data_IF_612158499887
#
_entry.id   IF_612158499887
#
_cell.length_a   1.000
_cell.length_b   1.000
_cell.length_c   1.000
_cell.angle_alpha   90.00
_cell.angle_beta   90.00
_cell.angle_gamma   90.00
#
_symmetry.space_group_name_H-M   'P 1'
#
loop_
_entity.id
_entity.type
_entity.pdbx_description
1 polymer ?
#
# COMPACT_ATOMS: atom_id res chain seq x y z
N UNK A 1 -31.99 -25.61 -29.24
CA UNK A 1 -31.04 -25.68 -29.51
C UNK A 1 -30.01 -24.50 -29.90
N UNK A 2 -30.49 -24.04 -30.40
CA UNK A 2 -29.93 -22.32 -31.04
C UNK A 2 -29.58 -21.18 -29.85
N UNK A 3 -30.50 -21.05 -28.76
CA UNK A 3 -30.21 -19.97 -27.79
C UNK A 3 -29.47 -20.35 -26.50
N UNK A 4 -29.40 -21.76 -26.47
CA UNK A 4 -28.51 -22.02 -25.36
C UNK A 4 -26.82 -22.18 -25.85
N UNK A 5 -26.32 -22.04 -27.20
CA UNK A 5 -25.32 -22.23 -27.86
C UNK A 5 -25.25 -21.03 -27.71
N UNK A 6 -25.80 -19.71 -28.20
CA UNK A 6 -25.71 -18.10 -27.53
C UNK A 6 -25.11 -18.23 -26.27
N UNK A 7 -26.16 -18.59 -25.37
CA UNK A 7 -25.65 -18.25 -24.25
C UNK A 7 -24.13 -18.38 -23.73
N UNK A 8 -23.97 -19.72 -23.36
CA UNK A 8 -22.61 -20.18 -23.85
C UNK A 8 -21.76 -19.27 -24.25
N UNK A 9 -21.86 -19.02 -25.38
CA UNK A 9 -20.66 -18.24 -26.19
C UNK A 9 -20.73 -16.93 -25.68
N UNK A 10 -21.87 -16.55 -25.72
CA UNK A 10 -21.91 -15.19 -24.42
C UNK A 10 -21.37 -14.92 -23.33
N UNK A 11 -21.60 -16.27 -22.06
CA UNK A 11 -20.84 -16.27 -20.53
C UNK A 11 -19.30 -16.42 -21.29
N UNK A 12 -18.61 -17.48 -22.36
CA UNK A 12 -17.45 -17.51 -22.42
C UNK A 12 -17.18 -15.79 -22.96
N UNK A 13 -17.36 -15.14 -23.98
CA UNK A 13 -16.54 -13.89 -23.43
C UNK A 13 -16.48 -12.93 -22.59
N UNK A 14 -17.75 -13.35 -21.82
CA UNK A 14 -17.49 -12.25 -20.75
C UNK A 14 -16.36 -13.07 -19.25
N UNK A 15 -16.51 -14.05 -19.82
CA UNK A 15 -15.37 -14.71 -18.77
C UNK A 15 -14.30 -14.40 -19.54
N UNK A 16 -13.83 -14.61 -20.80
CA UNK A 16 -12.56 -14.34 -21.14
C UNK A 16 -11.92 -12.60 -20.90
N UNK A 17 -13.07 -12.08 -21.17
CA UNK A 17 -12.80 -10.17 -20.75
C UNK A 17 -12.62 -10.01 -20.01
N UNK A 18 -13.27 -10.65 -18.22
CA UNK A 18 -12.84 -11.00 -17.27
C UNK A 18 -11.51 -11.22 -16.83
N UNK A 19 -10.62 -12.23 -17.13
CA UNK A 19 -9.59 -12.79 -17.48
C UNK A 19 -8.79 -12.01 -18.00
N UNK A 20 -8.45 -11.40 -18.77
CA UNK A 20 -8.37 -10.04 -19.45
C UNK A 20 -8.16 -8.80 -18.83
N UNK A 21 -9.00 -8.43 -18.17
CA UNK A 21 -9.12 -7.14 -17.21
C UNK A 21 -8.19 -7.50 -15.86
N UNK A 22 -8.18 -8.48 -14.94
CA UNK A 22 -7.52 -9.15 -14.73
C UNK A 22 -6.01 -9.45 -14.66
N UNK A 23 -5.77 -9.74 -15.42
CA UNK A 23 -4.60 -9.94 -16.48
C UNK A 23 -3.59 -8.64 -16.85
N UNK A 24 -4.45 -7.13 -16.62
CA UNK A 24 -3.65 -5.74 -16.70
C UNK A 24 -2.78 -5.27 -15.76
N UNK A 25 -1.33 -5.23 -15.98
CA UNK A 25 -0.63 -5.08 -14.76
C UNK A 25 -1.06 -3.81 -13.73
N UNK A 26 -0.87 -3.95 -13.05
CA UNK A 26 -1.35 -2.58 -11.99
C UNK A 26 -0.86 -1.54 -12.28
N UNK A 27 -2.23 -0.07 -12.93
CA UNK A 27 -1.27 0.94 -13.04
C UNK A 27 -0.25 1.69 -11.53
N UNK A 28 0.24 2.74 -12.21
CA UNK A 28 1.14 3.39 -11.09
C UNK A 28 0.01 3.34 -10.08
N UNK A 29 -0.73 4.30 -9.59
CA UNK A 29 -2.48 5.01 -9.16
C UNK A 29 -2.26 3.18 -7.74
N UNK A 30 -2.91 2.17 -8.90
CA UNK A 30 -3.27 0.98 -7.70
C UNK A 30 -2.42 0.49 -7.15
N UNK A 31 -1.40 0.31 -7.75
CA UNK A 31 0.11 -0.34 -7.34
C UNK A 31 0.32 0.66 -6.26
N UNK A 32 0.55 1.57 -6.34
CA UNK A 32 0.69 2.42 -4.69
C UNK A 32 -0.33 2.38 -3.66
N UNK A 33 -1.68 2.48 -4.17
CA UNK A 33 -2.82 2.58 -3.01
C UNK A 33 -3.07 1.36 -2.49
N UNK A 34 -2.63 -0.02 -2.97
CA UNK A 34 -2.44 -1.33 -2.53
C UNK A 34 -1.10 -1.47 -1.92
N UNK A 35 -0.48 -0.85 -2.08
CA UNK A 35 1.25 -1.47 -1.15
C UNK A 35 0.87 -0.58 -0.12
N UNK A 36 0.49 0.79 -0.15
CA UNK A 36 0.02 1.69 1.26
C UNK A 36 -1.14 0.81 1.68
N UNK A 37 -2.39 0.55 1.36
CA UNK A 37 -3.08 -0.35 2.14
C UNK A 37 -2.69 -1.41 2.95
N UNK A 38 -1.56 -2.00 2.22
CA UNK A 38 -0.98 -3.45 2.45
C UNK A 38 0.13 -3.21 3.86
N UNK A 39 0.56 -1.74 3.92
CA UNK A 39 1.81 -1.33 4.75
C UNK A 39 0.92 -0.82 6.46
N UNK A 40 -0.46 -0.22 6.02
CA UNK A 40 -0.88 0.11 7.25
C UNK A 40 -1.77 -0.63 7.62
N UNK A 41 -1.98 -2.09 6.90
CA UNK A 41 -2.58 -2.94 7.47
C UNK A 41 -1.20 -3.61 8.98
N UNK A 42 -0.34 -4.56 7.86
CA UNK A 42 1.07 -4.31 8.60
C UNK A 42 1.18 -3.97 9.71
N UNK A 43 1.15 -2.28 9.33
CA UNK A 43 1.81 -1.78 10.65
C UNK A 43 0.57 -2.16 11.93
N UNK A 44 -0.74 -2.36 11.78
CA UNK A 44 -1.61 -2.35 12.71
C UNK A 44 -1.72 -3.73 13.09
N UNK A 45 -1.00 -4.95 12.71
CA UNK A 45 -1.40 -6.17 13.01
C UNK A 45 0.14 -5.76 14.08
N UNK A 46 1.14 -5.59 13.29
CA UNK A 46 2.38 -5.31 13.69
C UNK A 46 1.73 -4.34 15.72
N UNK A 47 1.30 -3.29 15.49
CA UNK A 47 0.89 -2.96 17.28
C UNK A 47 0.00 -3.59 18.15
N UNK A 48 -0.81 -4.75 17.59
CA UNK A 48 -2.18 -5.22 18.16
C UNK A 48 -1.70 -6.71 18.67
N UNK A 49 -0.72 -7.46 18.02
CA UNK A 49 -0.15 -8.62 18.38
C UNK A 49 0.13 -8.46 19.84
N UNK A 50 0.05 -10.38 20.43
CA UNK A 50 -0.24 -9.86 22.12
C UNK A 50 1.01 -10.06 22.62
N UNK A 51 2.38 -10.33 21.81
CA UNK A 51 4.16 -10.20 21.89
C UNK A 51 4.71 -8.38 21.32
N UNK A 52 3.66 -7.27 22.01
CA UNK A 52 4.29 -6.17 21.50
C UNK A 52 5.38 -6.03 21.99
N UNK A 53 6.78 -6.34 21.39
CA UNK A 53 8.12 -6.13 21.83
C UNK A 53 8.13 -5.00 22.28
N UNK A 54 8.88 -4.30 23.73
CA UNK A 54 8.72 -3.01 24.25
C UNK A 54 9.52 -2.22 23.07
N UNK A 55 10.36 -2.18 22.09
CA UNK A 55 10.59 -1.36 21.45
C UNK A 55 10.06 -1.00 20.37
N UNK A 56 8.81 -2.07 19.62
CA UNK A 56 7.36 -1.67 19.31
C UNK A 56 6.42 -0.53 19.03
N UNK A 57 6.41 -0.29 20.72
CA UNK A 57 5.52 0.80 21.33
C UNK A 57 6.32 2.10 21.08
N UNK A 58 7.35 1.87 20.76
CA UNK A 58 8.24 3.26 20.82
C UNK A 58 8.21 3.45 19.27
N UNK A 59 8.05 2.81 18.33
CA UNK A 59 7.80 2.82 16.36
C UNK A 59 6.97 4.35 16.80
N UNK A 60 7.42 4.98 15.82
CA UNK A 60 6.92 6.34 14.83
C UNK A 60 5.35 5.63 14.32
N UNK A 61 4.70 6.43 14.27
CA UNK A 61 3.10 6.20 13.75
C UNK A 61 3.20 6.32 12.34
N UNK A 62 2.72 5.90 11.62
CA UNK A 62 3.07 5.01 10.23
C UNK A 62 1.83 5.33 9.36
N UNK A 63 0.98 6.38 9.70
CA UNK A 63 -0.43 6.62 8.54
C UNK A 63 0.13 7.46 7.43
N UNK A 64 -0.23 6.51 6.37
CA UNK A 64 -0.52 7.25 4.93
C UNK A 64 -1.55 7.41 4.05
N UNK A 65 -1.58 8.62 3.47
CA UNK A 65 -2.30 9.24 2.56
C UNK A 65 -1.90 9.22 1.51
N UNK A 66 -1.88 8.05 -0.28
CA UNK A 66 -0.88 8.23 -0.97
C UNK A 66 -1.19 10.02 -2.03
N UNK A 67 -2.07 10.42 -1.27
CA UNK A 67 -2.92 12.27 -1.87
C UNK A 67 -2.15 13.27 -1.07
N UNK A 68 -1.42 12.86 -0.40
CA UNK A 68 -0.87 13.90 0.94
C UNK A 68 0.76 13.63 0.96
N UNK A 69 1.14 15.16 0.36
CA UNK A 69 2.21 14.96 0.05
C UNK A 69 3.24 14.40 1.01
N UNK A 70 3.05 14.95 2.42
CA UNK A 70 3.23 14.51 3.40
C UNK A 70 4.10 13.00 3.65
N UNK A 71 3.86 12.34 2.86
CA UNK A 71 3.71 11.04 3.04
C UNK A 71 5.10 10.34 2.57
N UNK A 72 6.08 11.47 1.97
CA UNK A 72 6.98 10.88 1.26
C UNK A 72 8.24 11.20 2.50
N UNK A 73 8.09 12.07 3.43
CA UNK A 73 8.49 12.52 4.68
C UNK A 73 8.09 11.29 5.64
N UNK A 74 6.82 11.38 5.95
CA UNK A 74 6.28 9.76 6.83
C UNK A 74 7.48 8.16 6.35
N UNK A 75 7.46 7.75 5.30
CA UNK A 75 8.44 6.99 5.07
C UNK A 75 9.34 7.06 5.04
N UNK A 76 10.36 8.37 4.59
CA UNK A 76 11.53 7.93 5.07
C UNK A 76 12.05 7.83 6.45
N UNK A 77 11.19 8.81 7.24
CA UNK A 77 11.49 9.17 8.55
C UNK A 77 11.24 7.29 9.47
N UNK A 78 9.79 6.88 8.99
CA UNK A 78 10.11 5.34 9.03
C UNK A 78 10.68 4.72 8.92
N UNK A 79 11.67 5.09 7.81
CA UNK A 79 12.68 3.74 7.25
C UNK A 79 14.08 4.21 7.91
N UNK A 80 13.87 5.42 8.65
CA UNK A 80 15.19 5.41 9.02
C UNK A 80 15.07 5.96 10.53
N UNK A 81 14.18 5.27 11.26
CA UNK A 81 13.84 4.71 12.78
C UNK A 81 15.39 3.84 12.91
N UNK A 82 16.31 4.28 14.32
CA UNK A 82 17.21 3.84 14.46
C UNK A 82 17.12 2.15 15.47
N UNK A 83 15.67 1.85 15.85
CA UNK A 83 15.09 0.60 16.74
C UNK A 83 14.49 -0.06 16.00
N UNK A 84 14.36 -1.28 16.63
CA UNK A 84 13.76 -2.10 16.20
C UNK A 84 14.60 -3.24 15.04
N UNK A 85 15.45 -2.90 14.55
CA UNK A 85 16.39 -3.33 13.99
C UNK A 85 16.54 -4.85 13.32
N UNK A 86 16.52 -6.30 15.04
CA UNK A 86 16.20 -6.92 15.04
C UNK A 86 15.27 -7.91 14.74
N UNK A 87 13.59 -7.07 14.88
CA UNK A 87 12.41 -7.48 15.12
C UNK A 87 12.43 -7.72 13.39
N UNK A 88 11.64 -9.01 13.03
CA UNK A 88 11.60 -9.68 11.45
C UNK A 88 10.78 -8.52 11.13
N UNK A 89 9.29 -9.07 11.36
CA UNK A 89 8.26 -8.39 11.02
C UNK A 89 8.44 -6.40 10.73
N UNK A 90 9.28 -5.91 11.68
CA UNK A 90 9.44 -4.68 11.85
C UNK A 90 9.87 -4.27 10.03
N UNK A 91 11.77 -5.09 10.11
CA UNK A 91 12.14 -4.75 9.06
C UNK A 91 11.70 -5.37 8.00
N UNK A 92 10.57 -6.11 7.79
CA UNK A 92 9.65 -6.39 6.34
C UNK A 92 8.73 -5.22 6.18
N UNK A 93 8.20 -4.60 7.16
CA UNK A 93 7.43 -3.38 7.06
C UNK A 93 8.24 -2.01 6.48
N UNK A 94 9.48 -2.30 6.99
CA UNK A 94 10.83 -0.88 6.76
C UNK A 94 11.21 -1.18 5.13
N UNK A 95 11.26 -2.19 4.35
CA UNK A 95 11.23 -2.74 3.35
C UNK A 95 9.80 -2.82 2.56
N UNK A 96 8.80 -3.09 2.96
CA UNK A 96 7.51 -2.32 2.13
C UNK A 96 7.77 -0.99 2.14
N UNK A 97 7.80 -0.06 3.09
CA UNK A 97 7.86 0.88 3.26
C UNK A 97 9.04 2.18 2.20
N UNK A 98 10.11 1.04 2.03
CA UNK A 98 10.94 1.53 1.46
C UNK A 98 10.49 1.47 -0.12
N UNK A 99 10.06 0.17 -0.27
CA UNK A 99 9.64 0.16 -1.96
C UNK A 99 8.14 1.29 -2.25
N UNK A 100 7.74 1.58 -1.44
CA UNK A 100 6.49 2.43 -1.75
C UNK A 100 7.38 3.76 -1.92
N UNK A 101 8.05 4.06 -1.04
CA UNK A 101 8.54 5.66 -1.08
C UNK A 101 9.64 5.73 -3.01
N UNK A 102 10.44 4.50 -3.04
CA UNK A 102 10.88 3.97 -4.31
C UNK A 102 9.59 4.50 -5.04
N UNK A 103 8.69 3.60 -4.95
CA UNK A 103 7.80 3.58 -6.46
C UNK A 103 7.08 4.78 -6.34
N UNK A 104 6.50 5.62 -5.20
CA UNK A 104 6.19 7.10 -5.27
C UNK A 104 7.33 7.72 -6.49
N UNK A 105 8.44 7.88 -5.64
CA UNK A 105 9.32 9.43 -6.26
C UNK A 105 9.69 8.79 -7.65
N UNK A 106 10.20 7.41 -7.99
CA UNK A 106 10.70 7.19 -9.15
C UNK A 106 9.79 6.88 -10.50
N UNK A 107 8.76 6.07 -10.19
CA UNK A 107 8.10 5.06 -11.31
C UNK A 107 6.94 5.63 -11.34
N UNK A 108 6.50 6.40 -10.46
CA UNK A 108 5.01 7.04 -10.47
C UNK A 108 5.14 8.23 -10.45
N UNK A 109 6.43 9.17 -10.36
CA UNK A 109 6.65 10.51 -10.08
C UNK A 109 5.83 11.49 -11.27
N UNK A 110 5.29 11.44 -12.28
CA UNK A 110 4.65 12.26 -12.97
C UNK A 110 3.05 11.96 -12.89
N UNK A 111 2.46 10.77 -12.34
CA UNK A 111 0.90 9.89 -12.15
C UNK A 111 0.90 10.85 -11.15
N UNK A 112 1.21 10.98 -10.08
CA UNK A 112 0.81 11.40 -8.52
C UNK A 112 0.39 12.09 -8.71
N UNK A 113 -0.76 12.24 -8.17
CA UNK A 113 -0.94 14.15 -7.86
C UNK A 113 -1.52 13.76 -6.10
N UNK A 114 -1.00 15.21 -5.36
CA UNK A 114 -0.84 15.34 -4.18
C UNK A 114 -1.89 16.38 -4.05
N UNK A 115 -2.94 16.07 -3.30
CA UNK A 115 -4.51 16.94 -3.34
C UNK A 115 -4.35 17.67 -1.97
N UNK A 116 -3.29 17.27 -1.33
CA UNK A 116 -3.18 18.23 -0.01
C UNK A 116 -1.47 17.56 0.98
N UNK A 117 -0.98 19.08 1.58
CA UNK A 117 0.28 19.07 2.18
C UNK A 117 0.10 19.35 4.11
N UNK A 118 -1.20 19.39 4.31
CA UNK A 118 -1.25 18.97 5.97
C UNK A 118 -1.06 17.67 6.60
N UNK A 119 0.42 17.60 6.59
CA UNK A 119 1.31 16.99 7.64
C UNK A 119 0.55 16.57 9.31
N UNK A 120 0.01 17.34 9.41
CA UNK A 120 -0.51 17.09 10.59
C UNK A 120 -1.50 16.22 10.62
N UNK A 121 -2.64 16.20 10.03
CA UNK A 121 -3.20 14.86 9.15
C UNK A 121 -2.92 13.33 9.07
N UNK A 122 -1.59 13.09 8.83
CA UNK A 122 -0.41 12.11 9.47
C UNK A 122 -0.03 11.75 10.33
N UNK A 123 -0.60 12.69 11.41
CA UNK A 123 0.14 12.11 12.88
C UNK A 123 -1.42 11.57 14.04
N UNK A 124 -2.50 12.17 13.36
CA UNK A 124 -3.65 11.43 13.89
C UNK A 124 -4.74 11.21 13.05
N UNK A 125 -4.87 9.45 13.28
CA UNK A 125 -6.30 8.62 12.17
C UNK A 125 -7.23 9.32 12.64
N UNK A 126 -7.84 9.63 11.38
CA UNK A 126 -9.62 10.09 11.71
C UNK A 126 -10.11 9.09 11.98
#
# INVERSE_FOLDING_TARGET
KLPTMKMLLSLIALLSAAQLARAAPPTCYSRVLSLSKEITESFKELQTSKAVDSCVETLPRLYLDIHNYCVLAKLRDFVAYPRCDTVLEVNELKEKARSLYTILISYCRRDLVFLTDDCNALEIPI
#
